data_IF_677181355653
#
_entry.id   IF_677181355653
#
_cell.length_a   1.000
_cell.length_b   1.000
_cell.length_c   1.000
_cell.angle_alpha   90.00
_cell.angle_beta   90.00
_cell.angle_gamma   90.00
#
_symmetry.space_group_name_H-M   'P 1'
#
loop_
_entity.id
_entity.type
_entity.pdbx_description
1 polymer ?
#
# COMPACT_ATOMS: atom_id res chain seq x y z
N UNK A 1 20.40 -1.07 -0.41
CA UNK A 1 19.38 -2.23 -1.09
C UNK A 1 18.46 -1.80 -1.62
N UNK A 2 18.44 -1.04 -2.54
CA UNK A 2 16.62 -0.08 -2.70
C UNK A 2 15.69 -0.65 -2.97
N UNK A 3 15.72 -1.52 -4.25
CA UNK A 3 15.07 -2.28 -5.13
C UNK A 3 14.19 -3.11 -4.84
N UNK A 4 14.05 -3.22 -3.34
CA UNK A 4 12.73 -4.43 -2.72
C UNK A 4 12.19 -3.63 -1.62
N UNK A 5 12.55 -2.58 -1.36
CA UNK A 5 12.20 -1.88 -0.10
C UNK A 5 10.25 -1.91 0.06
N UNK A 6 9.64 -1.51 -1.25
CA UNK A 6 8.23 -1.09 -1.73
C UNK A 6 7.80 -2.78 -1.26
N UNK A 7 8.05 -4.19 -2.04
CA UNK A 7 7.94 -5.50 -1.62
C UNK A 7 7.56 -5.80 -0.27
N UNK A 8 8.91 -5.56 0.52
CA UNK A 8 8.97 -5.41 1.89
C UNK A 8 7.79 -5.14 2.60
N UNK A 9 7.52 -3.56 2.47
CA UNK A 9 6.54 -3.09 3.38
C UNK A 9 5.06 -3.22 2.73
N UNK A 10 4.75 -3.85 1.52
CA UNK A 10 3.67 -4.56 0.96
C UNK A 10 3.61 -5.89 1.94
N UNK A 11 4.46 -6.36 2.06
CA UNK A 11 4.67 -7.54 2.93
C UNK A 11 4.20 -7.37 4.15
N UNK A 12 4.99 -6.82 4.78
CA UNK A 12 4.63 -6.39 6.04
C UNK A 12 3.57 -6.16 6.44
N UNK A 13 2.93 -5.06 5.41
CA UNK A 13 1.35 -4.32 6.11
C UNK A 13 0.13 -5.87 5.89
N UNK A 14 0.54 -6.54 5.18
CA UNK A 14 -0.45 -7.59 4.95
C UNK A 14 -0.34 -8.76 6.24
N UNK A 15 1.34 -8.83 6.49
CA UNK A 15 1.49 -9.74 7.83
C UNK A 15 0.53 -8.98 9.08
N UNK A 16 0.81 -7.28 9.35
CA UNK A 16 -0.40 -6.82 10.24
C UNK A 16 -1.16 -7.10 10.74
N UNK A 17 -2.00 -6.59 9.10
CA UNK A 17 -3.54 -6.81 9.12
C UNK A 17 -3.96 -7.86 9.03
N UNK A 18 -2.77 -9.28 9.07
CA UNK A 18 -3.48 -11.03 8.95
C UNK A 18 -3.62 -10.93 10.41
N UNK A 19 -3.37 -10.66 11.13
CA UNK A 19 -2.24 -10.73 12.19
C UNK A 19 -3.91 -9.65 13.12
N UNK A 20 -4.02 -8.73 12.96
CA UNK A 20 -4.82 -7.82 13.61
C UNK A 20 -6.43 -8.83 13.20
N UNK A 21 -6.51 -8.53 11.99
CA UNK A 21 -7.84 -9.79 11.68
C UNK A 21 -8.03 -11.10 12.55
N UNK A 22 -7.05 -11.92 12.48
CA UNK A 22 -7.01 -12.99 13.59
C UNK A 22 -6.94 -12.58 15.06
N UNK A 23 -6.52 -11.64 15.40
CA UNK A 23 -7.32 -11.08 16.83
C UNK A 23 -8.36 -10.77 16.78
N UNK A 24 -8.47 -9.83 16.37
CA UNK A 24 -9.88 -8.60 16.62
C UNK A 24 -10.98 -9.49 15.68
N UNK A 25 -10.85 -10.50 14.83
CA UNK A 25 -12.27 -10.84 13.72
C UNK A 25 -12.87 -9.75 12.82
N UNK A 26 -12.37 -8.17 12.54
CA UNK A 26 -12.91 -7.03 11.89
C UNK A 26 -11.71 -7.20 10.96
N UNK A 27 -12.42 -6.75 9.65
CA UNK A 27 -11.43 -6.33 8.61
C UNK A 27 -10.89 -4.90 8.70
N UNK A 28 -9.99 -3.99 8.55
CA UNK A 28 -9.87 -2.68 8.38
C UNK A 28 -10.65 -2.18 6.95
N UNK A 29 -11.07 -1.48 6.35
CA UNK A 29 -11.50 -0.63 5.10
C UNK A 29 -9.91 -0.98 4.10
N UNK A 30 -9.50 -1.12 3.01
CA UNK A 30 -8.37 -1.40 2.31
C UNK A 30 -7.21 -2.40 2.57
N UNK A 31 -8.18 -3.50 3.86
CA UNK A 31 -7.74 -5.05 3.59
C UNK A 31 -7.07 -5.35 2.20
N UNK A 32 -7.76 -4.99 1.39
CA UNK A 32 -7.30 -5.79 0.02
C UNK A 32 -6.19 -5.50 -0.72
N UNK A 33 -5.24 -4.61 0.08
CA UNK A 33 -3.98 -4.41 0.05
C UNK A 33 -3.23 -6.15 0.30
N UNK A 34 -3.65 -6.29 1.34
CA UNK A 34 -3.24 -7.93 1.16
C UNK A 34 -3.36 -8.88 -0.24
N UNK A 35 -3.99 -8.59 -0.97
CA UNK A 35 -3.63 -9.44 -2.36
C UNK A 35 -3.27 -8.25 -3.18
N UNK A 36 -3.05 -7.18 -3.17
CA UNK A 36 -2.55 -5.76 -4.20
C UNK A 36 -0.93 -7.10 -4.18
N UNK A 37 -0.87 -7.08 -5.61
CA UNK A 37 0.11 -7.83 -6.64
C UNK A 37 0.41 -8.90 -6.28
N UNK A 38 -0.50 -9.86 -5.55
CA UNK A 38 -0.63 -11.20 -5.23
C UNK A 38 -1.62 -11.84 -6.09
N UNK A 39 -2.94 -11.10 -5.82
CA UNK A 39 -3.91 -11.76 -6.73
C UNK A 39 -3.71 -11.27 -8.40
N UNK A 40 -4.21 -12.46 -9.15
CA UNK A 40 -4.89 -11.37 -10.53
C UNK A 40 -5.34 -10.20 -10.89
N UNK A 41 -5.52 -9.70 -11.93
CA UNK A 41 -6.69 -8.40 -11.83
C UNK A 41 -7.89 -9.04 -12.29
N UNK A 42 -9.19 -8.77 -11.59
CA UNK A 42 -10.48 -8.77 -11.98
C UNK A 42 -10.57 -9.24 -13.32
N UNK A 43 -10.10 -9.12 -14.41
CA UNK A 43 -10.61 -9.38 -15.90
C UNK A 43 -9.48 -9.98 -16.44
N UNK A 44 -8.48 -10.18 -15.98
CA UNK A 44 -7.54 -11.56 -16.34
C UNK A 44 -7.61 -12.69 -17.35
N UNK A 45 -7.45 -12.38 -18.22
CA UNK A 45 -7.71 -13.95 -19.26
C UNK A 45 -7.22 -14.78 -18.83
N UNK A 46 -5.92 -14.80 -18.07
CA UNK A 46 -4.73 -15.97 -17.92
C UNK A 46 -4.88 -15.92 -16.18
N UNK A 47 -6.06 -16.38 -15.38
CA UNK A 47 -6.08 -16.52 -13.99
C UNK A 47 -5.01 -17.40 -13.18
N UNK A 48 -4.48 -18.23 -14.26
CA UNK A 48 -3.25 -19.42 -13.41
C UNK A 48 -2.36 -19.24 -13.94
N UNK A 49 -2.03 -18.20 -14.42
CA UNK A 49 -0.80 -17.99 -14.75
C UNK A 49 -0.31 -16.58 -14.04
N UNK A 50 0.88 -16.50 -13.23
CA UNK A 50 1.70 -15.47 -12.67
C UNK A 50 2.59 -14.92 -13.88
N UNK A 51 2.42 -13.40 -13.92
CA UNK A 51 3.42 -13.10 -15.08
C UNK A 51 4.60 -11.68 -14.36
N UNK A 52 5.91 -11.92 -14.32
CA UNK A 52 6.98 -11.38 -14.21
C UNK A 52 7.22 -10.28 -15.47
N UNK A 53 6.86 -9.40 -15.57
CA UNK A 53 7.59 -8.70 -16.37
C UNK A 53 8.95 -7.88 -16.60
N UNK A 54 10.01 -8.63 -16.85
CA UNK A 54 11.37 -7.30 -17.60
C UNK A 54 11.70 -6.87 -17.88
N UNK A 55 12.28 -5.09 -18.11
CA UNK A 55 12.47 -4.27 -18.69
C UNK A 55 13.91 -4.18 -18.41
N UNK A 56 14.95 -3.64 -19.69
CA UNK A 56 16.26 -2.85 -19.57
C UNK A 56 15.66 -1.48 -18.83
N UNK A 57 16.93 -1.29 -18.41
CA UNK A 57 17.22 0.20 -17.80
C UNK A 57 18.74 0.27 -17.75
N UNK A 58 19.11 2.06 -17.44
CA UNK A 58 20.26 2.14 -17.69
C UNK A 58 21.35 1.52 -16.66
N UNK A 59 20.61 0.89 -15.70
CA UNK A 59 21.15 0.50 -14.56
C UNK A 59 21.39 -1.06 -14.63
N UNK A 60 20.52 -1.97 -15.41
CA UNK A 60 20.80 -3.08 -15.71
C UNK A 60 19.18 -3.84 -15.93
N UNK A 61 18.84 -3.91 -14.93
CA UNK A 61 17.10 -5.13 -15.54
C UNK A 61 15.79 -4.23 -14.24
N UNK A 62 15.02 -3.97 -14.78
CA UNK A 62 13.84 -3.50 -13.59
C UNK A 62 12.45 -4.79 -14.12
N UNK A 63 12.40 -5.63 -12.67
CA UNK A 63 10.94 -6.74 -12.85
C UNK A 63 9.79 -6.35 -12.21
N UNK A 64 8.87 -6.60 -12.73
CA UNK A 64 7.47 -5.89 -11.85
C UNK A 64 6.84 -7.06 -12.04
N UNK A 65 5.22 -6.93 -11.45
CA UNK A 65 4.01 -8.35 -11.29
C UNK A 65 3.25 -7.38 -12.81
N UNK A 66 3.14 -7.83 -13.74
CA UNK A 66 2.24 -8.10 -14.96
C UNK A 66 0.61 -8.53 -13.95
N UNK A 67 -0.53 -7.95 -15.43
CA UNK A 67 -1.40 -8.56 -15.04
C UNK A 67 -1.87 -9.33 -13.42
N UNK A 68 -1.92 -8.08 -12.60
CA UNK A 68 -2.25 -8.40 -11.12
C UNK A 68 -3.27 -7.52 -10.57
N UNK A 69 -3.96 -8.00 -9.23
CA UNK A 69 -4.47 -6.80 -8.36
C UNK A 69 -3.97 -5.46 -8.02
N UNK A 70 -4.52 -3.97 -8.06
CA UNK A 70 -4.30 -3.39 -7.44
C UNK A 70 -5.37 -2.75 -6.24
N UNK A 71 -5.01 -2.68 -5.41
CA UNK A 71 -5.91 -2.52 -4.07
C UNK A 71 -6.35 -1.14 -3.98
N UNK A 72 -5.60 0.34 -4.89
CA UNK A 72 -6.07 1.17 -4.70
C UNK A 72 -5.41 2.38 -3.93
N UNK A 73 -5.30 1.56 -2.71
CA UNK A 73 -4.92 2.72 -1.39
C UNK A 73 -3.83 3.48 -1.19
N UNK A 74 -3.91 4.19 -1.43
CA UNK A 74 -2.62 5.30 -1.46
C UNK A 74 -1.80 5.99 0.23
N UNK A 75 -2.89 5.15 1.25
CA UNK A 75 -2.29 5.69 2.20
C UNK A 75 -1.54 4.93 3.05
N UNK A 76 -1.96 3.59 2.39
CA UNK A 76 -1.17 1.97 3.57
C UNK A 76 -0.63 1.37 2.49
N UNK A 77 -0.85 1.14 0.64
CA UNK A 77 0.03 0.52 0.21
C UNK A 77 1.16 1.49 -0.47
N UNK A 78 2.52 0.49 0.08
CA UNK A 78 3.65 1.38 -1.04
C UNK A 78 3.59 1.36 -1.86
N UNK A 79 3.46 0.56 -2.96
CA UNK A 79 3.11 0.45 -4.08
C UNK A 79 2.40 0.91 -4.23
N UNK A 80 0.52 0.92 -4.34
CA UNK A 80 -0.59 2.00 -4.62
C UNK A 80 0.09 3.09 -4.84
N UNK A 81 0.63 3.50 -3.47
CA UNK A 81 1.06 4.80 -3.59
C UNK A 81 2.20 5.83 -4.40
N UNK A 82 2.64 4.81 -4.62
CA UNK A 82 3.95 5.39 -5.31
C UNK A 82 3.84 5.45 -6.88
N UNK A 83 2.31 4.71 -7.25
CA UNK A 83 1.98 4.41 -8.55
C UNK A 83 0.94 5.67 -8.60
N UNK A 84 0.10 6.27 -8.01
CA UNK A 84 -0.85 6.81 -7.57
C UNK A 84 -0.01 8.45 -7.84
N UNK A 85 1.05 8.47 -7.37
CA UNK A 85 1.97 9.77 -6.70
C UNK A 85 2.93 10.18 -7.69
N UNK A 86 3.20 9.11 -8.52
CA UNK A 86 4.01 9.10 -10.30
C UNK A 86 2.70 9.62 -11.53
N UNK A 87 1.75 9.05 -10.88
CA UNK A 87 0.29 9.57 -12.31
C UNK A 87 0.09 11.00 -11.71
N UNK A 88 -0.38 11.84 -10.72
CA UNK A 88 -0.27 12.74 -10.11
C UNK A 88 0.55 13.92 -10.30
N UNK A 89 1.47 13.14 -10.31
CA UNK A 89 2.98 14.20 -10.54
C UNK A 89 3.18 14.35 -12.08
N UNK A 90 2.70 13.36 -13.15
CA UNK A 90 2.78 13.43 -14.48
C UNK A 90 1.57 14.58 -14.58
N UNK A 91 0.40 14.34 -14.01
CA UNK A 91 -0.80 14.68 -14.29
C UNK A 91 -0.83 16.32 -13.91
N UNK A 92 -0.48 16.69 -13.20
CA UNK A 92 0.71 18.49 -12.67
C UNK A 92 1.02 19.02 -13.63
N UNK A 93 2.48 18.13 -14.08
CA UNK A 93 3.10 18.86 -14.94
C UNK A 93 2.59 19.21 -15.96
N UNK A 94 1.91 17.97 -16.96
CA UNK A 94 0.96 18.28 -17.77
C UNK A 94 0.37 18.88 -18.60
N UNK A 95 -1.39 19.04 -17.45
CA UNK A 95 -2.25 19.30 -17.39
C UNK A 95 -2.79 20.57 -16.56
N UNK A 96 -2.38 20.27 -15.48
CA UNK A 96 -2.75 21.45 -13.92
C UNK A 96 -1.63 22.85 -14.17
N UNK A 97 -0.54 22.73 -14.07
CA UNK A 97 0.01 23.89 -13.80
C UNK A 97 0.27 24.52 -15.48
N UNK A 98 0.24 24.05 -16.56
CA UNK A 98 0.14 24.49 -17.77
C UNK A 98 -1.63 25.26 -18.23
N UNK A 99 -2.47 24.77 -17.86
CA UNK A 99 -3.82 25.28 -17.39
C UNK A 99 -4.10 26.36 -16.57
N UNK A 100 -3.25 26.42 -15.25
CA UNK A 100 -3.26 27.33 -14.53
C UNK A 100 -3.20 28.78 -15.23
N UNK A 101 -1.65 28.43 -16.02
CA UNK A 101 -0.87 29.65 -16.64
C UNK A 101 -1.59 30.19 -17.45
N UNK A 102 -1.91 29.19 -18.20
CA UNK A 102 -2.90 29.42 -19.72
C UNK A 102 -4.25 30.62 -18.96
N UNK A 103 -4.57 30.37 -18.14
CA UNK A 103 -6.13 31.14 -17.18
C UNK A 103 -5.26 32.30 -16.44
N UNK A 104 -4.08 32.81 -16.64
CA UNK A 104 -3.58 33.78 -15.79
C UNK A 104 -3.58 33.78 -14.56
N UNK A 105 -3.70 32.67 -13.78
CA UNK A 105 -3.96 32.17 -12.68
C UNK A 105 -2.19 31.64 -12.01
N UNK A 106 -2.41 31.82 -10.40
CA UNK A 106 -1.39 31.25 -9.80
C UNK A 106 -1.40 30.41 -8.97
N UNK A 107 -1.04 29.31 -8.27
CA UNK A 107 -0.95 28.67 -7.29
C UNK A 107 -0.21 29.24 -6.10
N UNK A 108 -1.10 28.71 -5.25
CA UNK A 108 -1.01 28.86 -3.40
C UNK A 108 -1.50 27.28 -2.71
N UNK A 109 -0.24 27.15 -1.89
CA UNK A 109 -0.64 25.56 -1.20
C UNK A 109 -0.55 26.09 0.20
N UNK A 110 -1.59 25.42 0.68
CA UNK A 110 -1.98 25.72 2.32
C UNK A 110 -2.52 24.76 3.00
N UNK A 111 -1.29 24.57 4.17
CA UNK A 111 -1.48 23.77 5.46
C UNK A 111 -2.38 23.30 6.52
N UNK A 112 -2.87 22.40 6.59
CA UNK A 112 -3.34 22.47 7.89
C UNK A 112 -2.95 21.51 8.82
N UNK A 113 -3.15 22.27 10.19
CA UNK A 113 -2.31 21.30 11.10
C UNK A 113 -3.88 21.71 12.55
N UNK A 114 -4.33 20.34 13.29
CA UNK A 114 -4.42 20.37 14.80
C UNK A 114 -3.65 19.73 15.93
N UNK A 115 -4.09 19.86 16.93
CA UNK A 115 -3.16 19.83 17.78
C UNK A 115 -3.55 17.99 18.18
N UNK A 116 -2.82 17.01 18.29
CA UNK A 116 -3.09 16.00 19.31
C UNK A 116 -2.16 15.23 20.18
N UNK A 117 -2.37 14.33 20.42
CA UNK A 117 -1.62 13.47 21.66
C UNK A 117 -1.34 12.00 21.24
N UNK A 118 -0.47 11.27 21.97
CA UNK A 118 -0.28 9.95 21.36
C UNK A 118 -0.82 8.98 21.50
N UNK A 119 -1.27 9.30 23.08
CA UNK A 119 -2.56 8.64 23.67
C UNK A 119 -4.15 8.72 23.66
N UNK A 120 -3.87 9.67 22.45
CA UNK A 120 -5.33 9.99 22.01
C UNK A 120 -6.33 8.99 21.16
N UNK A 121 -7.81 8.80 21.03
CA UNK A 121 -8.06 7.85 20.02
C UNK A 121 -7.94 7.96 18.93
N UNK A 122 -6.81 7.89 17.97
CA UNK A 122 -6.70 8.11 16.90
C UNK A 122 -7.93 8.32 15.50
N UNK A 123 -8.78 7.21 15.91
CA UNK A 123 -9.80 6.75 15.55
C UNK A 123 -11.10 8.30 15.54
N UNK A 124 -10.75 8.75 16.87
CA UNK A 124 -12.24 9.70 16.85
C UNK A 124 -11.78 11.42 17.08
N UNK A 125 -9.87 11.32 16.57
CA UNK A 125 -9.26 12.32 16.49
C UNK A 125 -9.35 13.01 14.52
N UNK A 126 -9.32 11.40 14.19
CA UNK A 126 -9.48 11.79 12.58
C UNK A 126 -10.91 11.77 12.20
N UNK A 127 -11.76 11.29 12.47
CA UNK A 127 -12.69 11.55 12.30
C UNK A 127 -13.08 13.03 12.79
N UNK A 128 -13.12 13.61 13.22
CA UNK A 128 -13.41 14.94 14.09
C UNK A 128 -12.70 16.05 13.38
N UNK A 129 -11.22 15.45 13.18
CA UNK A 129 -10.26 16.31 12.06
C UNK A 129 -11.37 16.58 10.62
N UNK A 130 -11.40 15.11 10.42
CA UNK A 130 -12.14 15.71 9.26
C UNK A 130 -13.55 16.16 8.92
N UNK A 131 -14.49 16.02 10.15
CA UNK A 131 -15.48 16.63 10.22
C UNK A 131 -15.35 18.38 10.66
N UNK A 132 -14.47 18.70 10.86
CA UNK A 132 -13.98 20.43 11.20
C UNK A 132 -13.19 20.56 9.72
N UNK A 133 -12.46 19.63 8.78
CA UNK A 133 -11.79 20.07 7.53
C UNK A 133 -13.37 20.54 6.48
N UNK A 134 -14.33 19.52 6.76
CA UNK A 134 -15.21 19.71 5.79
C UNK A 134 -16.57 21.33 6.49
N UNK A 135 -16.19 21.49 7.41
CA UNK A 135 -17.01 22.84 8.46
C UNK A 135 -15.84 24.04 7.35
N UNK A 136 -14.92 23.52 8.03
CA UNK A 136 -13.70 25.17 7.19
C UNK A 136 -13.84 24.78 5.69
N UNK A 137 -14.33 23.58 4.60
CA UNK A 137 -14.20 24.31 3.72
C UNK A 137 -15.25 25.00 3.38
N UNK A 138 -16.55 25.27 3.86
CA UNK A 138 -17.67 25.54 3.66
C UNK A 138 -17.63 27.05 4.05
N UNK A 139 -16.53 27.30 5.13
CA UNK A 139 -16.83 28.51 5.98
C UNK A 139 -16.34 29.41 4.77
N UNK A 140 -14.81 28.96 4.41
CA UNK A 140 -13.73 29.21 3.78
C UNK A 140 -14.22 29.85 1.95
N UNK A 141 -15.58 28.92 1.38
CA UNK A 141 -15.69 29.26 0.30
C UNK A 141 -15.89 30.51 -0.12
N UNK A 142 -16.31 31.72 0.77
CA UNK A 142 -16.44 33.25 -0.30
C UNK A 142 -15.40 33.80 -0.25
N UNK A 143 -14.49 33.42 0.93
CA UNK A 143 -12.76 34.39 0.69
C UNK A 143 -12.07 33.81 -0.01
N UNK A 144 -11.97 32.48 -0.42
CA UNK A 144 -11.58 31.81 -1.77
C UNK A 144 -11.91 32.23 -2.89
N UNK A 145 -13.42 32.53 -3.07
CA UNK A 145 -13.47 33.39 -4.23
C UNK A 145 -13.31 34.49 -4.53
N UNK A 146 -13.22 35.26 -3.45
CA UNK A 146 -12.73 36.84 -2.93
C UNK A 146 -11.12 37.03 -3.75
N UNK A 147 -10.52 36.10 -3.81
CA UNK A 147 -9.11 35.71 -4.42
C UNK A 147 -8.82 35.42 -5.80
N UNK A 148 -10.04 35.09 -5.84
CA UNK A 148 -10.59 34.31 -7.52
C UNK A 148 -10.01 33.25 -7.60
N UNK A 149 -10.17 32.48 -6.58
CA UNK A 149 -9.94 31.02 -6.84
C UNK A 149 -11.35 30.28 -7.29
N UNK A 150 -10.84 29.15 -8.40
CA UNK A 150 -11.69 28.60 -8.24
C UNK A 150 -12.28 27.19 -8.56
N UNK A 151 -10.78 26.58 -7.19
CA UNK A 151 -10.83 25.70 -6.53
C UNK A 151 -9.61 24.86 -6.43
N UNK A 152 -9.45 23.98 -5.67
CA UNK A 152 -8.37 22.61 -5.07
C UNK A 152 -8.38 21.78 -4.97
N UNK A 153 -6.60 21.44 -4.81
CA UNK A 153 -6.28 19.82 -4.94
C UNK A 153 -5.78 19.86 -3.22
N UNK A 154 -6.34 18.94 -2.92
CA UNK A 154 -6.23 18.48 -1.69
C UNK A 154 -5.16 16.99 -1.96
N UNK A 155 -4.49 17.27 -0.73
CA UNK A 155 -3.22 15.78 -0.65
C UNK A 155 -3.30 15.50 0.80
N UNK A 156 -3.29 14.94 1.72
CA UNK A 156 -2.93 14.19 2.76
C UNK A 156 -2.04 13.54 3.39
N UNK A 157 -0.71 14.12 3.71
CA UNK A 157 -0.01 13.55 5.12
C UNK A 157 -0.75 12.79 5.94
N UNK A 158 -0.15 11.64 6.23
CA UNK A 158 -0.80 11.35 7.64
C UNK A 158 0.92 10.73 8.24
N UNK A 159 1.80 11.40 8.88
CA UNK A 159 3.25 10.64 9.25
C UNK A 159 2.55 10.68 10.96
N UNK A 160 3.41 9.87 11.59
CA UNK A 160 3.78 9.21 12.69
C UNK A 160 4.66 9.67 13.48
N UNK A 161 4.58 10.74 14.64
CA UNK A 161 5.71 11.31 15.91
C UNK A 161 5.50 10.87 16.98
N UNK A 162 6.08 11.67 17.83
CA UNK A 162 5.71 11.40 19.28
C UNK A 162 4.49 11.99 20.14
N UNK A 163 3.61 12.67 19.55
CA UNK A 163 2.28 13.38 19.60
C UNK A 163 1.59 12.06 18.56
N UNK A 164 1.79 11.51 18.06
CA UNK A 164 0.82 10.33 17.83
C UNK A 164 0.54 10.55 16.18
N UNK A 165 -0.21 10.40 15.50
CA UNK A 165 -1.02 10.17 14.31
C UNK A 165 -1.33 11.84 14.07
N UNK A 166 -0.55 12.50 13.01
CA UNK A 166 -0.36 13.41 12.37
C UNK A 166 -1.52 13.71 11.14
N UNK A 167 -2.46 14.36 10.80
CA UNK A 167 -2.95 14.54 10.08
C UNK A 167 -2.46 16.17 9.21
N UNK A 168 -1.87 16.52 8.18
CA UNK A 168 -1.57 17.59 7.14
C UNK A 168 -2.03 17.64 5.92
N UNK A 169 -3.39 18.05 5.72
CA UNK A 169 -4.05 18.47 4.46
C UNK A 169 -2.78 19.72 4.08
N UNK A 170 -2.52 19.46 2.72
CA UNK A 170 -2.00 20.28 1.55
C UNK A 170 -2.56 20.50 0.60
N UNK A 171 -3.19 21.84 0.51
CA UNK A 171 -4.38 22.00 -0.53
C UNK A 171 -3.80 23.03 -1.44
N UNK A 172 -3.37 22.64 -2.80
CA UNK A 172 -3.31 23.49 -4.17
C UNK A 172 -4.64 24.35 -4.42
N UNK A 173 -4.41 25.45 -4.31
CA UNK A 173 -5.69 26.05 -4.81
C UNK A 173 -5.22 27.33 -5.67
N UNK A 174 -5.82 27.34 -6.47
CA UNK A 174 -5.48 28.74 -7.73
C UNK A 174 -6.15 29.94 -6.55
N UNK A 175 -5.67 31.28 -7.36
CA UNK A 175 -5.94 32.70 -6.93
C UNK A 175 -5.56 33.28 -8.15
N UNK A 176 -5.76 34.71 -7.97
CA UNK A 176 -5.55 35.63 -9.14
C UNK A 176 -4.57 36.46 -8.69
N UNK A 177 -3.24 36.62 -9.96
CA UNK A 177 -2.11 37.33 -9.11
C UNK A 177 -2.41 38.81 -8.35
N UNK A 178 -1.80 39.08 -7.49
CA UNK A 178 -2.22 40.18 -6.80
C UNK A 178 -3.08 40.25 -5.91
N UNK A 179 -3.18 39.24 -5.51
CA UNK A 179 -4.58 38.72 -3.99
C UNK A 179 -3.69 38.54 -2.88
N UNK A 180 -4.26 39.31 -1.99
CA UNK A 180 -3.62 39.16 -0.78
C UNK A 180 -3.76 38.08 0.35
N UNK A 181 -2.91 37.32 0.14
CA UNK A 181 -2.69 35.84 0.83
C UNK A 181 -2.61 36.21 1.93
N UNK A 182 -1.65 37.29 2.12
CA UNK A 182 -1.38 37.36 4.05
C UNK A 182 -2.68 37.87 4.77
N UNK A 183 -3.19 38.31 4.02
CA UNK A 183 -5.02 38.99 4.83
C UNK A 183 -5.85 37.34 4.30
N UNK A 184 -5.44 36.42 3.95
CA UNK A 184 -5.93 35.46 3.23
C UNK A 184 -5.84 34.23 4.40
N UNK A 185 -4.32 34.34 4.60
CA UNK A 185 -3.88 33.42 5.92
C UNK A 185 -4.24 33.34 7.11
N UNK A 186 -4.52 34.84 7.52
CA UNK A 186 -5.38 35.30 8.50
C UNK A 186 -6.65 35.15 8.72
N UNK A 187 -7.45 35.33 7.91
CA UNK A 187 -8.73 34.87 7.89
C UNK A 187 -8.85 33.32 8.21
N UNK A 188 -8.40 32.37 7.21
CA UNK A 188 -8.26 31.04 7.09
C UNK A 188 -7.76 30.36 8.47
N UNK A 189 -6.78 31.39 9.19
CA UNK A 189 -6.30 30.43 10.66
C UNK A 189 -7.57 30.74 11.57
N UNK A 190 -8.24 32.16 11.35
CA UNK A 190 -9.76 32.33 12.19
C UNK A 190 -10.70 31.36 11.91
N UNK A 191 -10.91 30.85 10.75
CA UNK A 191 -11.86 29.94 10.46
C UNK A 191 -11.54 28.51 10.95
N UNK A 192 -10.23 28.24 10.70
CA UNK A 192 -9.92 27.09 11.20
C UNK A 192 -9.82 26.45 12.47
N UNK A 193 -9.40 27.34 13.43
CA UNK A 193 -9.95 27.87 15.14
C UNK A 193 -10.99 27.21 14.95
N UNK A 194 -11.96 28.45 14.58
CA UNK A 194 -13.58 27.78 14.53
C UNK A 194 -14.04 26.56 14.26
N UNK A 195 -13.65 26.00 13.31
CA UNK A 195 -13.85 25.00 12.76
C UNK A 195 -13.52 23.73 13.24
N UNK A 196 -12.19 23.75 14.52
CA UNK A 196 -11.82 22.44 14.99
C UNK A 196 -12.30 22.41 16.36
N UNK A 197 -12.73 23.71 17.23
CA UNK A 197 -13.63 23.98 18.28
C UNK A 197 -14.62 23.64 17.98
N UNK A 198 -15.51 23.75 16.99
CA UNK A 198 -17.08 22.36 17.15
C UNK A 198 -16.63 21.03 17.09
N UNK A 199 -15.87 20.46 17.02
CA UNK A 199 -15.32 19.83 16.79
C UNK A 199 -14.39 18.96 18.07
N UNK A 200 -14.57 19.54 19.02
CA UNK A 200 -13.05 19.49 20.01
C UNK A 200 -11.86 19.52 20.12
N UNK A 201 -11.27 20.27 18.70
CA UNK A 201 -10.30 20.07 18.65
C UNK A 201 -9.74 21.58 18.39
N UNK A 202 -8.45 21.67 18.55
CA UNK A 202 -7.80 22.81 18.57
C UNK A 202 -6.51 23.38 17.92
N UNK A 203 -6.08 24.33 17.41
CA UNK A 203 -4.56 24.09 16.82
C UNK A 203 -3.93 25.23 17.84
N UNK A 204 -2.48 25.81 17.55
CA UNK A 204 -1.96 27.45 17.86
C UNK A 204 -1.93 27.81 16.91
N UNK A 205 -1.25 29.20 16.95
CA UNK A 205 -0.94 30.35 15.82
C UNK A 205 -0.76 29.66 14.53
N UNK A 206 0.22 28.54 14.33
CA UNK A 206 0.57 27.89 12.95
C UNK A 206 -0.11 26.42 12.65
N UNK A 207 -1.40 26.84 13.02
CA UNK A 207 -2.76 25.87 12.85
C UNK A 207 -2.81 26.12 11.35
N UNK A 208 -2.36 27.01 10.53
CA UNK A 208 -2.22 27.23 9.02
C UNK A 208 -0.95 27.98 8.16
N UNK A 209 0.08 27.11 7.54
CA UNK A 209 0.58 28.12 6.91
C UNK A 209 0.39 28.27 5.07
N UNK A 210 0.22 29.34 4.33
CA UNK A 210 -0.18 29.03 3.29
C UNK A 210 1.23 30.15 2.29
N UNK A 211 1.31 29.31 1.62
CA UNK A 211 2.55 29.23 1.09
C UNK A 211 2.30 30.07 -0.87
N UNK A 212 2.52 31.15 -1.07
CA UNK A 212 2.73 31.74 -2.58
C UNK A 212 3.08 31.19 -3.66
N UNK A 213 3.11 31.10 -4.66
CA UNK A 213 3.36 30.72 -5.89
C UNK A 213 4.68 31.16 -6.20
N UNK A 214 5.59 30.46 -6.73
CA UNK A 214 6.74 30.39 -6.65
C UNK A 214 7.90 30.03 -5.64
N UNK A 215 7.10 29.73 -4.04
CA UNK A 215 7.54 29.38 -2.81
C UNK A 215 7.97 28.27 -2.80
N UNK A 216 7.23 27.56 -3.44
CA UNK A 216 7.04 25.84 -3.12
C UNK A 216 6.79 25.06 -4.70
N UNK A 217 7.56 23.74 -4.61
CA UNK A 217 7.97 22.98 -6.19
C UNK A 217 5.52 22.60 -5.43
N UNK A 218 4.73 23.00 -6.98
CA UNK A 218 3.70 22.33 -7.11
C UNK A 218 3.44 20.32 -7.33
N UNK A 219 4.47 20.26 -7.73
CA UNK A 219 4.58 18.64 -7.42
C UNK A 219 5.15 18.09 -5.69
N UNK A 220 5.13 18.98 -4.79
CA UNK A 220 5.34 18.49 -3.53
C UNK A 220 3.73 17.86 -3.18
N UNK A 221 3.01 18.20 -3.34
CA UNK A 221 1.66 17.35 -3.28
C UNK A 221 1.67 15.95 -3.58
N UNK A 222 2.31 15.90 -4.46
CA UNK A 222 2.53 14.11 -5.17
C UNK A 222 3.92 13.65 -4.66
N UNK A 223 4.91 14.12 -4.07
CA UNK A 223 6.72 14.09 -3.66
C UNK A 223 6.44 13.75 -2.45
N UNK A 224 6.14 14.52 -1.51
CA UNK A 224 6.20 14.42 0.02
C UNK A 224 5.58 13.28 0.72
N UNK A 225 4.35 13.30 -0.36
CA UNK A 225 3.22 11.73 0.28
C UNK A 225 3.89 10.34 -0.15
N UNK A 226 4.88 10.40 -0.65
CA UNK A 226 5.68 8.94 -2.12
C UNK A 226 6.71 8.92 -1.08
N UNK A 227 7.28 9.63 -1.29
CA UNK A 227 8.72 9.71 -0.57
C UNK A 227 9.23 8.73 0.85
N UNK A 228 10.12 7.78 0.31
CA UNK A 228 10.70 7.42 0.86
C UNK A 228 11.60 8.20 2.13
N UNK A 229 12.19 9.68 0.96
CA UNK A 229 12.92 10.90 2.09
C UNK A 229 12.28 11.25 3.02
N UNK A 230 12.43 11.02 3.76
CA UNK A 230 12.72 11.75 4.92
C UNK A 230 13.39 12.58 4.45
N UNK A 231 12.86 14.31 5.05
CA UNK A 231 14.26 15.03 4.71
C UNK A 231 14.89 15.09 5.54
N UNK A 232 16.23 14.43 5.39
CA UNK A 232 17.58 13.99 5.89
C UNK A 232 18.43 15.36 7.21
N UNK A 233 17.69 16.54 7.01
CA UNK A 233 18.13 17.27 7.83
C UNK A 233 16.25 17.71 8.58
N UNK A 234 15.34 16.91 8.44
CA UNK A 234 14.47 17.81 9.16
C UNK A 234 14.41 17.29 10.99
N UNK A 235 14.88 18.30 11.92
CA UNK A 235 14.43 17.67 13.52
C UNK A 235 13.38 17.04 14.05
N UNK A 236 12.72 16.67 13.07
CA UNK A 236 11.35 16.37 13.50
C UNK A 236 11.75 14.49 13.34
N UNK A 237 10.69 14.50 14.64
CA UNK A 237 10.61 13.24 14.41
C UNK A 237 9.35 12.56 14.03
N UNK A 238 8.80 12.80 12.62
CA UNK A 238 7.89 12.46 11.90
C UNK A 238 8.55 11.33 11.73
N UNK A 239 7.47 9.94 11.39
CA UNK A 239 7.95 8.92 10.17
C UNK A 239 7.27 8.61 9.99
N UNK A 240 7.31 8.27 8.34
CA UNK A 240 5.99 7.92 7.58
C UNK A 240 5.43 6.49 7.72
N UNK A 241 4.23 6.37 7.58
CA UNK A 241 3.65 5.10 7.69
C UNK A 241 4.70 3.72 6.85
N UNK A 242 5.07 4.08 5.87
CA UNK A 242 6.04 3.07 5.13
C UNK A 242 7.37 2.71 5.87
N UNK A 243 8.13 3.76 6.37
CA UNK A 243 9.03 3.92 7.84
C UNK A 243 8.49 2.73 8.75
N UNK A 244 7.30 2.94 9.29
CA UNK A 244 7.00 2.55 10.32
C UNK A 244 7.23 0.91 10.17
N UNK A 245 6.23 0.58 8.58
CA UNK A 245 6.39 -1.00 8.21
C UNK A 245 8.03 -1.48 8.22
N UNK A 246 8.78 -0.68 7.38
CA UNK A 246 10.67 -0.84 7.83
C UNK A 246 10.91 -1.16 9.26
N UNK A 247 10.63 -0.40 9.93
CA UNK A 247 11.19 -0.89 11.40
C UNK A 247 10.00 -1.78 12.13
N UNK A 248 8.97 -2.17 11.58
CA UNK A 248 8.36 -2.96 12.12
C UNK A 248 8.53 -4.60 11.45
N UNK A 249 9.14 -4.77 10.39
CA UNK A 249 9.92 -5.52 9.61
C UNK A 249 11.91 -5.54 10.21
N UNK A 250 11.97 -4.94 11.21
CA UNK A 250 13.30 -5.47 11.36
C UNK A 250 13.02 -5.94 13.55
N UNK A 251 11.94 -5.75 13.44
CA UNK A 251 11.27 -6.29 14.85
C UNK A 251 11.08 -5.18 16.00
N UNK A 252 10.53 -3.91 15.72
CA UNK A 252 10.12 -3.05 16.02
C UNK A 252 8.46 -3.70 16.28
N UNK A 253 8.21 -3.63 17.57
CA UNK A 253 6.33 -4.31 17.78
C UNK A 253 5.80 -3.03 17.70
N UNK A 254 6.48 -1.56 18.36
CA UNK A 254 5.50 -0.09 18.48
C UNK A 254 5.54 0.07 17.19
N UNK A 255 6.03 -0.14 16.21
CA UNK A 255 6.20 0.70 15.13
C UNK A 255 4.80 -0.05 14.04
N UNK A 256 4.89 -1.80 14.21
CA UNK A 256 3.66 -2.17 13.63
C UNK A 256 2.32 -2.14 14.55
N UNK A 257 2.18 -1.84 15.98
CA UNK A 257 1.29 -1.40 16.09
C UNK A 257 0.46 0.00 15.85
N UNK A 258 1.60 1.38 15.42
CA UNK A 258 1.35 2.39 15.33
C UNK A 258 0.25 2.09 14.06
N UNK A 259 1.29 1.67 12.67
CA UNK A 259 0.69 1.50 12.05
C UNK A 259 -0.56 1.16 12.04
N UNK A 260 -0.99 -0.06 12.52
CA UNK A 260 -2.37 -0.62 12.45
C UNK A 260 -3.58 0.63 13.30
N UNK A 261 -2.85 1.19 14.32
CA UNK A 261 -3.74 2.28 14.41
C UNK A 261 -4.03 3.18 13.61
N UNK A 262 -3.07 3.85 13.18
CA UNK A 262 -3.38 4.65 11.68
C UNK A 262 -4.02 4.17 10.60
N UNK A 263 -3.86 3.25 10.44
CA UNK A 263 -4.67 2.06 9.42
C UNK A 263 -6.40 2.07 9.76
N UNK A 264 -6.35 1.65 11.16
CA UNK A 264 -7.77 2.07 11.34
C UNK A 264 -8.22 3.64 11.42
N UNK A 265 -8.02 4.17 11.97
CA UNK A 265 -7.93 5.97 11.90
C UNK A 265 -8.57 6.30 10.76
N UNK A 266 -7.59 6.02 9.21
CA UNK A 266 -7.94 6.42 8.18
C UNK A 266 -8.26 5.48 6.67
N UNK A 267 -9.02 4.37 7.70
CA UNK A 267 -9.63 3.15 6.62
C UNK A 267 -10.69 4.45 5.94
N UNK A 268 -10.73 3.66 4.65
CA UNK A 268 -11.89 4.54 3.67
C UNK A 268 -11.49 5.86 3.13
N UNK A 269 -10.53 6.08 3.33
CA UNK A 269 -9.86 8.00 3.24
C UNK A 269 -9.28 7.37 1.94
N UNK A 270 -9.73 8.57 1.02
CA UNK A 270 -8.60 8.57 -0.29
C UNK A 270 -7.57 10.09 0.32
N UNK A 271 -6.34 9.54 -0.44
CA UNK A 271 -5.47 10.30 -0.24
C UNK A 271 -5.27 11.82 -0.93
N UNK A 272 -6.00 12.03 -2.11
CA UNK A 272 -5.77 12.93 -2.80
C UNK A 272 -7.57 13.42 -3.49
N UNK A 273 -7.82 13.94 -3.42
CA UNK A 273 -9.04 14.72 -3.93
C UNK A 273 -8.65 16.27 -4.74
N UNK A 274 -9.43 15.85 -5.97
CA UNK A 274 -9.26 17.10 -6.97
C UNK A 274 -10.62 17.66 -7.15
N UNK A 275 -11.83 17.57 -6.24
CA UNK A 275 -12.77 18.09 -6.38
C UNK A 275 -13.36 18.76 -7.80
N UNK A 276 -14.06 19.29 -7.81
CA UNK A 276 -14.67 19.91 -9.16
C UNK A 276 -13.57 20.93 -10.39
N UNK A 277 -11.95 20.88 -9.23
CA UNK A 277 -11.05 21.69 -9.96
C UNK A 277 -10.78 21.76 -11.74
N UNK A 278 -10.42 20.29 -11.93
CA UNK A 278 -10.48 19.77 -13.30
C UNK A 278 -11.36 20.38 -14.21
N UNK A 279 -12.95 19.91 -13.77
CA UNK A 279 -13.77 20.45 -14.55
C UNK A 279 -14.06 22.10 -14.75
N UNK A 280 -13.52 22.68 -13.65
CA UNK A 280 -13.62 24.35 -13.58
C UNK A 280 -12.44 24.54 -14.29
N UNK A 281 -11.37 24.26 -14.69
CA UNK A 281 -10.33 23.95 -15.86
C UNK A 281 -10.39 23.53 -16.88
N UNK A 282 -11.22 22.67 -17.25
CA UNK A 282 -11.94 22.42 -18.79
C UNK A 282 -10.75 21.32 -19.18
N UNK A 283 -9.99 20.42 -17.72
CA UNK A 283 -8.88 19.78 -17.93
C UNK A 283 -9.58 18.31 -17.04
N UNK A 284 -8.93 17.01 -18.49
CA UNK A 284 -9.22 15.37 -17.71
C UNK A 284 -9.23 15.12 -16.17
N UNK A 285 -10.37 14.84 -15.60
CA UNK A 285 -9.25 14.22 -13.81
C UNK A 285 -8.23 13.43 -13.96
N UNK A 286 -7.43 13.34 -13.14
CA UNK A 286 -6.70 12.35 -13.15
C UNK A 286 -7.06 11.07 -13.18
N UNK A 287 -8.46 10.51 -12.64
CA UNK A 287 -9.25 9.21 -13.17
C UNK A 287 -9.05 8.74 -14.64
N UNK A 288 -9.33 9.96 -14.69
CA UNK A 288 -10.16 9.85 -16.48
C UNK A 288 -8.84 10.31 -17.43
N UNK A 289 -7.24 10.80 -17.19
CA UNK A 289 -6.10 11.19 -17.77
C UNK A 289 -5.63 9.81 -17.73
N UNK A 290 -4.99 9.47 -19.57
CA UNK A 290 -3.95 8.76 -19.85
C UNK A 290 -2.81 9.75 -20.18
N UNK A 291 -1.61 9.44 -19.31
CA UNK A 291 0.03 9.86 -19.43
C UNK A 291 0.13 9.44 -20.94
N UNK A 292 0.16 10.32 -21.75
CA UNK A 292 0.74 10.05 -23.37
C UNK A 292 1.96 9.36 -23.19
N UNK A 293 2.44 9.46 -22.10
CA UNK A 293 4.20 9.03 -22.12
C UNK A 293 4.47 7.53 -21.52
N UNK A 294 3.46 7.23 -21.00
CA UNK A 294 3.10 6.12 -20.49
C UNK A 294 2.38 5.25 -21.48
N UNK A 295 1.61 5.51 -21.90
CA UNK A 295 1.17 4.84 -22.96
C UNK A 295 1.93 4.48 -24.29
N UNK A 296 3.20 5.76 -24.57
CA UNK A 296 4.00 5.27 -25.37
C UNK A 296 5.58 3.97 -25.06
N UNK A 297 5.32 4.46 -23.70
CA UNK A 297 6.64 3.49 -22.86
C UNK A 297 5.65 2.31 -22.63
N UNK A 298 4.12 1.82 -22.56
CA UNK A 298 4.09 0.13 -22.45
C UNK A 298 3.85 0.17 -23.80
N UNK A 299 4.12 0.88 -25.06
CA UNK A 299 4.40 0.44 -26.54
C UNK A 299 5.68 -0.35 -26.52
N UNK A 300 6.60 0.33 -25.49
CA UNK A 300 7.95 -1.30 -25.56
C UNK A 300 7.62 -2.02 -24.56
N UNK A 301 7.51 -3.13 -25.47
CA UNK A 301 7.15 -4.59 -24.90
C UNK A 301 7.85 -4.99 -24.28
N UNK A 302 7.87 -5.55 -22.50
CA UNK A 302 8.67 -6.21 -22.26
C UNK A 302 9.71 -6.90 -22.91
N UNK A 303 10.82 -7.11 -22.68
CA UNK A 303 12.21 -7.58 -23.12
C UNK A 303 12.15 -9.50 -23.14
N UNK A 304 11.07 -9.45 -21.74
CA UNK A 304 11.11 -10.86 -21.06
C UNK A 304 9.97 -11.01 -20.24
N UNK A 305 8.85 -11.80 -20.89
CA UNK A 305 7.71 -11.56 -19.97
C UNK A 305 7.86 -13.20 -19.05
N UNK A 306 8.14 -13.27 -17.95
CA UNK A 306 8.31 -14.67 -17.09
C UNK A 306 6.92 -15.53 -16.43
N UNK A 307 6.61 -16.68 -17.26
CA UNK A 307 5.75 -17.29 -17.04
C UNK A 307 5.86 -18.73 -15.61
N UNK A 308 4.84 -18.78 -14.46
CA UNK A 308 5.18 -19.64 -13.87
C UNK A 308 3.19 -19.50 -12.88
N UNK A 309 3.67 -20.75 -12.46
CA UNK A 309 1.71 -21.46 -12.06
C UNK A 309 1.43 -20.15 -10.62
N UNK A 310 0.00 -19.51 -10.82
CA UNK A 310 -0.74 -18.27 -10.24
C UNK A 310 -0.77 -19.15 -8.54
N UNK A 311 -0.93 -20.26 -8.66
CA UNK A 311 -1.10 -21.31 -7.09
C UNK A 311 0.42 -20.88 -6.73
N UNK A 312 1.30 -21.57 -7.28
CA UNK A 312 2.82 -21.06 -6.50
C UNK A 312 3.04 -19.89 -6.37
N UNK A 313 2.83 -18.48 -6.87
CA UNK A 313 2.67 -17.21 -6.64
C UNK A 313 2.00 -17.04 -5.61
N UNK A 314 0.43 -17.55 -5.09
CA UNK A 314 -0.50 -16.84 -4.11
C UNK A 314 0.44 -17.79 -2.44
N UNK A 315 1.10 -18.70 -2.98
CA UNK A 315 1.65 -19.34 -1.83
C UNK A 315 2.90 -18.80 -1.39
N UNK A 316 4.18 -18.77 -1.76
CA UNK A 316 5.19 -18.17 -2.30
C UNK A 316 5.44 -16.55 -1.86
N UNK A 317 4.08 -15.94 -2.17
CA UNK A 317 4.27 -14.45 -1.42
C UNK A 317 2.93 -14.34 -0.12
N UNK A 318 2.54 -15.91 0.44
CA UNK A 318 1.63 -15.52 1.70
C UNK A 318 1.82 -14.74 2.71
N UNK A 319 1.56 -14.06 3.60
CA UNK A 319 1.70 -13.02 4.40
C UNK A 319 2.09 -13.82 5.88
N UNK A 320 1.84 -15.55 5.31
CA UNK A 320 2.09 -16.49 6.95
C UNK A 320 3.58 -16.25 6.88
N UNK A 321 4.12 -16.20 5.59
CA UNK A 321 5.91 -16.23 5.50
C UNK A 321 6.21 -15.04 6.14
N UNK A 322 7.83 -15.41 7.18
CA UNK A 322 8.32 -14.12 7.51
C UNK A 322 8.68 -13.25 6.52
N UNK A 323 9.31 -13.98 5.49
CA UNK A 323 10.37 -13.75 4.44
C UNK A 323 9.08 -13.09 3.33
N UNK A 324 9.58 -11.71 2.62
CA UNK A 324 8.77 -11.34 1.78
C UNK A 324 8.97 -11.75 0.12
N UNK A 325 8.17 -12.86 0.02
CA UNK A 325 8.60 -13.79 -1.28
C UNK A 325 8.73 -13.21 -2.16
N UNK A 326 7.52 -11.65 -2.60
CA UNK A 326 7.84 -11.00 -3.51
C UNK A 326 8.93 -10.29 -4.10
N UNK A 327 9.44 -9.89 -2.78
CA UNK A 327 10.99 -9.09 -2.89
C UNK A 327 11.81 -9.90 -3.40
N UNK A 328 12.04 -11.83 -3.66
CA UNK A 328 12.51 -12.13 -3.82
C UNK A 328 12.16 -12.85 -5.28
N UNK A 329 11.17 -12.94 -5.37
CA UNK A 329 10.73 -13.52 -6.81
C UNK A 329 11.27 -12.22 -8.09
N UNK A 330 10.71 -11.05 -7.33
CA UNK A 330 10.86 -9.57 -8.32
C UNK A 330 12.73 -9.65 -8.39
N UNK A 331 13.76 -9.93 -7.31
CA UNK A 331 14.99 -10.32 -7.81
C UNK A 331 15.39 -11.36 -8.63
N UNK A 332 15.20 -12.35 -8.61
CA UNK A 332 15.14 -13.62 -9.35
C UNK A 332 14.85 -13.20 -10.18
N UNK A 333 13.54 -12.56 -10.74
CA UNK A 333 13.39 -12.25 -12.75
C UNK A 333 14.15 -11.15 -13.38
N UNK A 334 15.34 -10.54 -12.35
CA UNK A 334 16.07 -9.33 -12.65
C UNK A 334 17.40 -10.33 -13.28
N UNK A 335 17.53 -11.42 -12.67
CA UNK A 335 18.28 -12.15 -13.54
C UNK A 335 18.14 -13.71 -13.98
N UNK A 336 16.66 -13.37 -14.57
CA UNK A 336 16.42 -14.36 -15.03
C UNK A 336 16.93 -14.36 -16.52
N UNK A 337 17.55 -13.41 -17.34
CA UNK A 337 18.49 -13.37 -18.46
C UNK A 337 19.51 -14.04 -17.90
N UNK A 338 20.52 -14.01 -17.08
CA UNK A 338 21.95 -14.64 -16.53
C UNK A 338 21.34 -15.91 -16.37
N UNK A 339 20.43 -16.18 -15.69
CA UNK A 339 19.88 -17.61 -15.08
C UNK A 339 19.16 -18.22 -15.43
N UNK A 340 18.63 -18.48 -16.67
CA UNK A 340 16.96 -19.06 -16.72
C UNK A 340 16.42 -20.00 -16.03
N UNK A 341 15.17 -20.13 -15.54
CA UNK A 341 13.92 -20.10 -14.57
C UNK A 341 14.50 -20.04 -12.87
N UNK A 342 15.18 -18.80 -12.98
CA UNK A 342 15.72 -18.29 -11.41
C UNK A 342 14.18 -17.93 -10.87
N UNK A 343 13.36 -17.55 -11.30
CA UNK A 343 11.79 -17.03 -11.10
C UNK A 343 11.00 -18.38 -10.51
N UNK A 344 11.38 -19.08 -11.35
CA UNK A 344 10.29 -20.77 -10.72
C UNK A 344 11.07 -21.54 -9.98
N UNK A 345 12.45 -21.21 -9.86
CA UNK A 345 12.44 -21.96 -8.50
C UNK A 345 12.50 -21.00 -7.20
N UNK A 346 12.90 -20.06 -7.55
CA UNK A 346 12.73 -18.95 -6.44
C UNK A 346 11.25 -18.84 -5.56
N UNK A 347 10.41 -19.47 -6.41
CA UNK A 347 8.71 -19.22 -6.10
C UNK A 347 8.60 -20.70 -5.28
N UNK A 348 8.82 -21.78 -5.84
CA UNK A 348 9.17 -22.74 -5.15
C UNK A 348 9.95 -23.49 -3.67
N UNK A 349 10.93 -22.09 -3.63
CA UNK A 349 11.61 -21.99 -2.59
C UNK A 349 10.52 -21.25 -1.50
N UNK A 350 9.94 -20.50 -1.95
CA UNK A 350 9.24 -19.68 -1.23
C UNK A 350 7.89 -19.98 -1.28
N UNK A 351 7.53 -21.09 -1.71
CA UNK A 351 6.48 -21.86 -1.23
C UNK A 351 6.41 -22.57 -0.01
N UNK A 352 8.12 -23.49 -0.34
CA UNK A 352 8.51 -24.13 0.94
C UNK A 352 8.50 -23.77 2.43
N UNK A 353 9.05 -22.39 2.49
CA UNK A 353 9.71 -21.53 3.39
C UNK A 353 7.98 -21.47 4.02
N UNK A 354 7.03 -20.74 3.09
CA UNK A 354 5.62 -20.62 3.50
C UNK A 354 5.11 -21.50 4.19
N UNK A 355 4.94 -23.09 3.52
CA UNK A 355 4.93 -24.22 4.11
C UNK A 355 5.25 -24.61 5.59
N UNK A 356 6.25 -24.28 5.49
CA UNK A 356 7.00 -24.49 6.73
C UNK A 356 6.40 -23.54 7.95
N UNK A 357 6.49 -22.01 7.54
CA UNK A 357 5.89 -21.35 8.80
C UNK A 357 4.46 -21.55 9.22
N UNK A 358 4.22 -22.14 8.20
CA UNK A 358 2.26 -22.34 8.49
C UNK A 358 2.11 -23.48 9.50
N UNK A 359 3.09 -25.11 9.01
CA UNK A 359 3.72 -26.03 10.01
C UNK A 359 3.72 -25.39 11.34
N UNK A 360 4.87 -24.88 11.64
CA UNK A 360 5.01 -24.03 12.97
C UNK A 360 4.08 -23.10 13.73
N UNK A 361 3.25 -23.07 12.80
CA UNK A 361 1.95 -22.11 13.00
C UNK A 361 0.48 -22.99 13.86
N UNK A 362 0.08 -24.26 13.16
CA UNK A 362 -0.26 -25.73 13.53
C UNK A 362 0.28 -25.43 14.99
N UNK A 363 1.99 -25.89 14.52
CA UNK A 363 2.20 -26.96 16.04
C UNK A 363 2.12 -25.47 17.28
N UNK A 364 1.96 -24.55 17.11
CA UNK A 364 2.10 -23.12 17.93
C UNK A 364 0.85 -23.29 18.64
N UNK A 365 -0.23 -23.40 17.90
CA UNK A 365 -1.33 -23.33 18.28
C UNK A 365 -2.22 -24.77 19.18
N UNK A 366 -1.38 -25.66 19.04
CA UNK A 366 -1.97 -27.06 19.76
C UNK A 366 -1.30 -27.07 20.87
N UNK A 367 0.01 -26.42 20.66
CA UNK A 367 0.75 -26.75 22.07
C UNK A 367 -0.05 -25.53 23.12
N UNK A 368 -0.33 -24.38 22.64
CA UNK A 368 -0.89 -23.77 23.35
C UNK A 368 -2.25 -24.58 23.93
N UNK A 369 -3.24 -25.08 23.07
CA UNK A 369 -4.09 -25.59 23.61
C UNK A 369 -4.06 -26.90 24.53
N UNK A 370 -2.70 -27.24 23.94
CA UNK A 370 -2.57 -28.36 25.38
C UNK A 370 -1.81 -27.82 26.74
N UNK A 371 -0.87 -26.62 26.63
CA UNK A 371 -1.16 -26.16 27.98
C UNK A 371 -2.66 -25.65 28.61
N UNK A 372 -3.50 -25.34 27.59
CA UNK A 372 -4.82 -24.33 28.65
C UNK A 372 -5.54 -26.18 28.99
N UNK A 373 -5.60 -27.18 28.50
CA UNK A 373 -5.78 -28.12 28.66
C UNK A 373 -5.31 -29.00 29.92
N UNK A 374 -4.00 -29.37 30.05
CA UNK A 374 -3.24 -29.36 31.15
C UNK A 374 -3.84 -28.31 32.50
N UNK A 375 -4.02 -27.33 32.61
CA UNK A 375 -4.30 -26.30 33.66
C UNK A 375 -5.31 -26.77 33.88
N UNK A 376 -6.15 -26.92 33.31
CA UNK A 376 -7.90 -27.58 33.63
C UNK A 376 -7.81 -29.20 33.92
N UNK A 377 -6.90 -29.98 33.65
CA UNK A 377 -7.04 -31.44 33.84
C UNK A 377 -5.88 -31.76 34.20
N UNK A 378 -4.97 -31.62 35.43
CA UNK A 378 -3.84 -31.28 35.46
C UNK A 378 -3.17 -33.27 36.06
N UNK A 379 -4.41 -33.74 36.06
CA UNK A 379 -3.98 -35.52 36.31
C UNK A 379 -4.19 -36.12 35.19
N UNK A 380 -4.22 -35.51 34.21
CA UNK A 380 -4.80 -36.22 33.16
C UNK A 380 -3.77 -36.46 31.58
N UNK A 381 -2.31 -35.79 32.72
CA UNK A 381 -1.14 -35.61 31.49
C UNK A 381 -0.69 -36.24 30.08
N UNK A 382 -0.45 -38.07 30.14
CA UNK A 382 -0.14 -38.52 29.34
C UNK A 382 -1.38 -38.71 27.96
N UNK A 383 -2.73 -38.97 28.48
CA UNK A 383 -3.52 -39.32 27.34
C UNK A 383 -4.26 -37.68 27.24
N UNK A 384 -3.89 -36.59 27.98
CA UNK A 384 -4.56 -35.38 27.10
C UNK A 384 -2.84 -35.02 25.56
N UNK A 385 -1.69 -35.36 26.73
CA UNK A 385 -0.78 -35.18 25.22
C UNK A 385 -0.68 -36.17 24.09
N UNK A 386 -1.00 -37.13 24.57
CA UNK A 386 -0.96 -38.35 23.16
C UNK A 386 -2.61 -37.57 22.28
N UNK A 387 -3.36 -37.18 22.82
CA UNK A 387 -4.75 -37.17 22.14
C UNK A 387 -4.33 -35.44 21.13
N UNK A 388 -3.59 -34.73 22.15
CA UNK A 388 -3.22 -33.07 21.51
C UNK A 388 -2.00 -33.62 20.04
N UNK A 389 -0.79 -34.16 20.21
CA UNK A 389 -0.22 -35.24 19.15
C UNK A 389 -1.34 -35.47 18.56
N UNK A 390 -1.72 -36.53 18.05
CA UNK A 390 -2.46 -37.22 17.12
C UNK A 390 -3.26 -36.22 16.25
N UNK A 391 -3.91 -34.80 17.46
CA UNK A 391 -4.47 -34.01 16.42
C UNK A 391 -4.10 -33.05 15.68
N UNK A 392 -2.90 -32.88 16.49
CA UNK A 392 -2.01 -32.14 15.37
C UNK A 392 -1.15 -32.50 14.36
N UNK A 393 -0.82 -33.66 14.78
CA UNK A 393 0.23 -34.64 12.97
C UNK A 393 -1.21 -34.34 11.97
N UNK A 394 -2.56 -34.90 12.39
CA UNK A 394 -3.64 -34.80 11.39
C UNK A 394 -3.71 -33.81 11.02
N UNK A 395 -4.10 -32.45 11.34
CA UNK A 395 -3.71 -30.88 11.25
C UNK A 395 -2.81 -30.83 9.77
N UNK A 396 -1.53 -30.92 10.13
CA UNK A 396 -0.48 -30.82 9.34
C UNK A 396 -0.47 -31.61 7.76
N UNK A 397 -1.06 -33.08 8.07
CA UNK A 397 -1.04 -34.27 7.30
C UNK A 397 -2.09 -33.20 6.19
N UNK A 398 -3.51 -32.83 6.52
CA UNK A 398 -4.51 -32.58 6.21
C UNK A 398 -3.94 -30.77 5.41
N UNK A 399 -3.10 -30.12 6.18
CA UNK A 399 -2.91 -28.73 5.26
C UNK A 399 -2.19 -29.14 4.57
N UNK A 400 -1.05 -30.22 4.33
CA UNK A 400 0.01 -30.64 3.21
C UNK A 400 -0.77 -30.89 2.47
N UNK A 401 -1.66 -31.67 2.51
CA UNK A 401 -2.07 -32.31 1.46
C UNK A 401 -2.95 -31.69 0.63
N UNK A 402 -3.99 -30.32 1.24
CA UNK A 402 -4.60 -29.29 0.27
C UNK A 402 -3.97 -28.40 0.25
N UNK A 403 -2.57 -28.00 0.73
CA UNK A 403 -1.40 -27.11 -0.18
C UNK A 403 -0.73 -27.70 -1.57
N UNK A 404 -0.92 -29.03 -1.85
CA UNK A 404 -0.05 -29.77 -2.34
C UNK A 404 -0.79 -29.96 -3.66
N UNK A 405 -2.24 -30.09 -3.14
CA UNK A 405 -3.69 -30.28 -4.26
C UNK A 405 -3.69 -28.48 -5.23
N UNK A 406 -3.76 -27.19 -4.44
CA UNK A 406 -4.00 -25.87 -4.67
C UNK A 406 -2.69 -26.02 -5.47
N UNK A 407 -1.96 -26.13 -5.24
CA UNK A 407 -0.09 -25.99 -5.82
C UNK A 407 -0.44 -26.54 -7.51
N UNK A 408 -0.41 -27.79 -6.77
CA UNK A 408 -0.71 -29.23 -8.44
C UNK A 408 -2.07 -29.38 -8.34
N UNK A 409 -2.63 -28.55 -9.02
CA UNK A 409 -4.41 -28.58 -9.65
C UNK A 409 -4.37 -29.77 -10.14
N UNK A 410 -5.22 -30.86 -10.12
CA UNK A 410 -5.26 -31.76 -11.42
C UNK A 410 -5.40 -31.26 -12.97
N UNK A 411 -4.88 -31.88 -13.59
CA UNK A 411 -5.32 -31.34 -14.94
C UNK A 411 -7.09 -31.39 -14.98
N UNK A 412 -7.16 -30.00 -15.37
CA UNK A 412 -8.73 -29.76 -15.78
C UNK A 412 -9.19 -30.55 -16.99
N UNK A 413 -9.88 -31.63 -17.41
CA UNK A 413 -9.99 -32.41 -18.72
C UNK A 413 -10.59 -30.92 -19.65
N UNK A 414 -9.58 -30.19 -20.48
CA UNK A 414 -9.45 -29.95 -21.40
C UNK A 414 -10.92 -30.59 -22.18
N UNK A 415 -11.65 -29.86 -23.16
CA UNK A 415 -13.08 -30.19 -24.28
C UNK A 415 -11.39 -30.20 -25.43
N UNK A 416 -11.21 -31.66 -25.59
CA UNK A 416 -10.01 -31.50 -26.94
C UNK A 416 -10.20 -30.64 -27.98
N UNK A 417 -9.86 -29.74 -28.39
CA UNK A 417 -10.18 -29.46 -29.74
C UNK A 417 -8.93 -30.11 -30.63
N UNK A 418 -9.80 -30.92 -31.89
CA UNK A 418 -8.87 -31.64 -32.87
C UNK A 418 -8.00 -30.63 -33.34
N UNK A 419 -7.01 -31.37 -33.72
CA UNK A 419 -5.67 -31.42 -34.35
C UNK A 419 -4.59 -29.90 -33.73
N UNK A 420 -3.84 -30.25 -32.80
CA UNK A 420 -2.29 -29.70 -33.21
C UNK A 420 -1.37 -30.42 -32.07
N UNK A 421 -0.25 -30.48 -32.55
CA UNK A 421 0.71 -31.46 -31.71
C UNK A 421 1.24 -30.56 -30.24
N UNK A 422 1.31 -31.25 -29.06
CA UNK A 422 1.78 -30.81 -27.81
C UNK A 422 2.84 -29.60 -27.76
N UNK A 423 2.64 -28.77 -27.17
CA UNK A 423 3.99 -28.27 -26.56
C UNK A 423 5.27 -28.94 -25.48
N UNK A 424 6.18 -29.30 -25.99
CA UNK A 424 6.69 -29.86 -24.96
C UNK A 424 7.27 -29.38 -23.62
N UNK A 425 6.84 -29.61 -22.85
CA UNK A 425 7.18 -29.44 -21.14
C UNK A 425 8.79 -29.91 -21.01
N UNK A 426 9.35 -28.63 -20.66
CA UNK A 426 10.80 -28.86 -20.08
C UNK A 426 10.59 -29.62 -18.86
N UNK A 427 11.07 -30.69 -19.19
CA UNK A 427 11.22 -31.70 -17.69
C UNK A 427 11.88 -30.69 -16.28
N UNK A 428 10.75 -30.72 -15.11
CA UNK A 428 11.85 -30.38 -13.79
C UNK A 428 12.76 -30.62 -13.80
N UNK A 429 13.65 -30.02 -13.30
CA UNK A 429 15.36 -30.20 -13.34
C UNK A 429 15.36 -31.09 -12.01
N UNK A 430 16.10 -31.89 -12.21
CA UNK A 430 16.74 -32.57 -10.82
C UNK A 430 16.78 -32.34 -9.65
N UNK A 431 16.66 -31.97 -8.30
CA UNK A 431 17.03 -31.80 -7.13
C UNK A 431 16.12 -30.45 -6.18
N UNK A 432 14.93 -30.37 -7.24
CA UNK A 432 13.66 -29.13 -6.37
C UNK A 432 12.81 -30.15 -6.01
N UNK A 433 12.64 -31.05 -5.59
CA UNK A 433 11.46 -31.44 -4.99
C UNK A 433 11.17 -30.76 -3.63
N UNK A 434 10.05 -30.20 -3.93
CA UNK A 434 9.43 -29.98 -2.27
C UNK A 434 9.20 -30.96 -1.82
N UNK A 435 10.11 -30.92 -0.69
CA UNK A 435 9.45 -31.84 0.41
C UNK A 435 8.28 -31.43 1.20
N UNK A 436 7.18 -32.79 0.73
CA UNK A 436 5.99 -32.69 1.50
C UNK A 436 6.17 -33.54 2.57
N UNK A 437 6.67 -34.88 2.86
CA UNK A 437 7.22 -35.68 3.38
C UNK A 437 7.31 -35.39 4.90
#
# INVERSE_FOLDING_TARGET
MKFNATSIQQHQAARLLTQDYRLTRANILGDGLKLCRRAKAHNSSNPNTAYIAVTPTQDGFSAKMHDVAKCGNAHLCAYCSGVKAAHMRNWITSMFVPEVKNRGLAIGLMTLTAHHKRESNWSDFVANFYLALAAFGIDMQRDMKAVGSIGRIRAIETPVGSNGLHLHPHDLFTYRPGADIAALEVVALAKWKKSLRKFGLHCSKRGVDIKKDGDFDPHYIAKELAAHDTKTNSKSDLVTLFKLLDKSARGDKQAGQDWIRAAKAIQGRDRWNVGQLASKLGIPCPSDWKNPAITSMNDSAPVQLIEYPQSHHMVATSPNSERAGLAFLLRAGRNEATRPGSVQRMALRMCDETIKADIELIKKKSAYRLVDALKAAPKATEALTARHFVRYTFAVAEYRAKTHSYMFPAAIPMPVPMSTPAPLLAPIAPGLELNFA
#
